data_IF_839242115843
#
_entry.id   IF_839242115843
#
_cell.length_a   1.000
_cell.length_b   1.000
_cell.length_c   1.000
_cell.angle_alpha   90.00
_cell.angle_beta   90.00
_cell.angle_gamma   90.00
#
_symmetry.space_group_name_H-M   'P 1'
#
loop_
_entity.id
_entity.type
_entity.pdbx_description
1 polymer ?
#
# COMPACT_ATOMS: atom_id res chain seq x y z
N UNK A 1 43.93 16.12 21.58
CA UNK A 1 43.12 17.57 22.28
C UNK A 1 43.21 18.17 23.14
N UNK A 2 42.85 19.27 23.40
CA UNK A 2 42.62 19.90 24.70
C UNK A 2 42.15 19.35 26.04
N UNK A 3 42.49 19.88 27.37
CA UNK A 3 41.94 18.79 28.08
C UNK A 3 40.40 19.54 28.34
N UNK A 4 40.11 20.37 27.82
CA UNK A 4 38.23 21.02 28.29
C UNK A 4 37.56 20.32 27.35
N UNK A 5 38.55 20.03 26.08
CA UNK A 5 37.72 19.48 25.08
C UNK A 5 37.19 18.14 25.27
N UNK A 6 38.25 17.37 26.00
CA UNK A 6 38.04 15.95 26.69
C UNK A 6 36.97 15.66 27.70
N UNK A 7 37.41 16.81 28.34
CA UNK A 7 35.96 16.99 29.78
C UNK A 7 34.77 16.99 28.99
N UNK A 8 34.57 18.12 28.38
CA UNK A 8 33.09 18.08 27.57
C UNK A 8 32.78 16.73 27.18
N UNK A 9 33.47 16.19 26.13
CA UNK A 9 33.03 14.99 25.38
C UNK A 9 32.99 14.23 26.11
N UNK A 10 33.56 13.78 27.29
CA UNK A 10 33.51 12.57 28.19
C UNK A 10 31.93 13.14 29.24
N UNK A 11 31.67 13.79 29.91
CA UNK A 11 30.36 14.78 30.41
C UNK A 11 29.72 14.58 29.59
N UNK A 12 29.50 14.37 28.51
CA UNK A 12 28.69 14.88 27.73
C UNK A 12 27.89 12.88 26.80
N UNK A 13 28.95 12.34 26.86
CA UNK A 13 28.09 10.91 26.19
C UNK A 13 26.92 10.20 26.55
N UNK A 14 27.25 10.07 28.84
CA UNK A 14 26.45 9.45 29.34
C UNK A 14 25.37 10.12 29.06
N UNK A 15 24.98 11.59 29.21
CA UNK A 15 23.54 11.87 29.25
C UNK A 15 23.07 11.48 28.05
N UNK A 16 23.83 12.08 27.11
CA UNK A 16 23.28 11.90 25.69
C UNK A 16 22.74 10.14 25.25
N UNK A 17 23.47 9.46 25.80
CA UNK A 17 22.82 7.84 25.49
C UNK A 17 21.96 7.35 26.48
N UNK A 18 21.62 7.88 27.69
CA UNK A 18 20.69 7.33 28.37
C UNK A 18 19.22 8.36 28.19
N UNK A 19 19.55 10.01 27.65
CA UNK A 19 18.16 10.52 27.04
C UNK A 19 17.69 10.18 25.58
N UNK A 20 18.73 9.50 24.66
CA UNK A 20 18.50 8.58 23.78
C UNK A 20 17.64 7.36 24.12
N UNK A 21 18.44 6.82 24.88
CA UNK A 21 17.35 5.62 24.94
C UNK A 21 16.23 5.83 25.77
N UNK A 22 16.23 6.37 26.29
CA UNK A 22 14.59 7.31 26.96
C UNK A 22 13.56 7.24 26.41
N UNK A 23 14.11 8.69 25.04
CA UNK A 23 13.41 9.20 24.10
C UNK A 23 12.92 8.30 22.93
N UNK A 24 13.87 7.19 22.56
CA UNK A 24 13.46 5.91 21.65
C UNK A 24 12.68 5.31 22.74
N UNK A 25 12.73 4.95 23.81
CA UNK A 25 11.60 4.16 24.55
C UNK A 25 10.40 4.79 24.87
N UNK A 26 10.12 5.80 25.06
CA UNK A 26 8.72 6.63 25.23
C UNK A 26 8.19 6.55 23.62
N UNK A 27 8.94 7.16 22.36
CA UNK A 27 8.27 7.53 20.95
C UNK A 27 8.17 5.92 20.67
N UNK A 28 8.57 4.48 20.96
CA UNK A 28 8.22 3.08 21.03
C UNK A 28 7.03 2.74 21.24
N UNK A 29 6.78 3.35 23.17
CA UNK A 29 5.21 3.63 23.01
C UNK A 29 4.57 3.64 22.68
N UNK A 30 4.62 5.21 22.68
CA UNK A 30 3.52 5.81 21.70
C UNK A 30 3.20 5.19 20.36
N UNK A 31 4.33 4.36 19.48
CA UNK A 31 3.85 3.86 18.62
C UNK A 31 2.69 2.32 18.87
N UNK A 32 3.22 2.06 19.68
CA UNK A 32 2.65 0.69 20.34
C UNK A 32 1.23 0.84 20.70
N UNK A 33 0.93 2.13 21.29
CA UNK A 33 -0.34 2.17 21.57
C UNK A 33 -1.12 2.81 20.34
N UNK A 34 -0.03 3.58 19.07
CA UNK A 34 -0.98 3.32 18.09
C UNK A 34 -1.68 2.32 17.28
N UNK A 35 -0.73 1.40 17.67
CA UNK A 35 -0.93 -0.07 17.01
C UNK A 35 -1.82 -0.66 17.45
N UNK A 36 -1.97 -0.86 18.63
CA UNK A 36 -2.01 -1.66 19.40
C UNK A 36 -3.54 -2.51 18.89
N UNK A 37 -4.44 -1.19 18.00
CA UNK A 37 -5.96 -2.27 18.11
C UNK A 37 -5.40 -2.82 16.71
N UNK A 38 -4.51 -2.78 15.78
CA UNK A 38 -4.34 -3.29 14.88
C UNK A 38 -3.64 -4.40 14.99
N UNK A 39 -3.03 -4.90 16.19
CA UNK A 39 -1.68 -6.09 16.57
C UNK A 39 -3.27 -6.59 17.84
N UNK A 40 -4.04 -5.90 18.51
CA UNK A 40 -4.58 -7.19 19.30
C UNK A 40 -5.38 -7.86 19.18
N UNK A 41 -5.60 -9.26 19.27
CA UNK A 41 -6.71 -10.16 18.61
C UNK A 41 -6.38 -11.15 17.58
N UNK A 42 -5.31 -10.75 16.82
CA UNK A 42 -4.52 -11.70 15.97
C UNK A 42 -3.96 -12.71 15.98
N UNK A 43 -3.41 -12.81 17.50
CA UNK A 43 -3.22 -14.06 17.76
C UNK A 43 -1.34 -13.90 17.56
N UNK A 44 -1.06 -13.09 17.30
CA UNK A 44 -0.05 -12.75 16.86
C UNK A 44 1.82 -13.40 17.51
N UNK A 45 2.28 -14.00 17.07
CA UNK A 45 3.38 -14.52 18.00
C UNK A 45 4.54 -13.23 18.61
N UNK A 46 5.17 -13.13 19.74
CA UNK A 46 5.53 -12.23 20.51
C UNK A 46 6.98 -11.94 19.62
N UNK A 47 7.89 -12.46 18.85
CA UNK A 47 8.60 -12.35 18.01
C UNK A 47 8.24 -11.80 16.77
N UNK A 48 7.22 -12.09 15.88
CA UNK A 48 6.66 -11.17 15.42
C UNK A 48 6.19 -9.46 15.61
N UNK A 49 5.98 -8.87 16.90
CA UNK A 49 5.51 -8.10 17.36
C UNK A 49 6.99 -7.62 17.73
N UNK A 50 8.22 -8.06 17.96
CA UNK A 50 9.19 -7.59 18.36
C UNK A 50 10.33 -6.92 16.98
N UNK A 51 9.68 -8.25 15.99
CA UNK A 51 9.95 -7.85 14.80
C UNK A 51 9.92 -6.25 13.93
N UNK A 52 8.34 -6.20 14.07
CA UNK A 52 7.49 -4.93 13.63
C UNK A 52 7.84 -3.81 14.43
N UNK A 53 8.11 -3.96 16.19
CA UNK A 53 8.65 -2.67 16.43
C UNK A 53 9.96 -2.38 16.00
N UNK A 54 10.93 -3.34 15.66
CA UNK A 54 12.46 -2.84 15.75
C UNK A 54 12.81 -2.68 13.84
N UNK A 55 11.42 -2.73 12.92
CA UNK A 55 11.58 -1.70 11.80
C UNK A 55 10.75 -0.57 12.13
N UNK A 56 10.17 -0.41 12.74
CA UNK A 56 9.42 0.73 13.32
C UNK A 56 10.97 1.79 14.00
N UNK A 57 11.20 0.62 14.72
CA UNK A 57 12.58 2.03 15.68
C UNK A 57 13.38 2.37 15.40
N UNK A 58 13.78 1.92 13.43
CA UNK A 58 15.00 2.23 12.70
C UNK A 58 14.30 3.69 12.26
N UNK A 59 12.94 3.88 11.96
CA UNK A 59 11.77 5.36 11.39
C UNK A 59 12.09 6.29 12.52
N UNK A 60 12.26 5.74 13.93
CA UNK A 60 12.08 6.99 15.02
C UNK A 60 13.15 7.27 15.26
N UNK A 61 14.84 6.77 15.31
CA UNK A 61 15.96 7.28 15.55
C UNK A 61 16.21 8.71 15.24
N UNK A 62 15.91 9.07 13.94
CA UNK A 62 15.94 10.45 13.24
C UNK A 62 15.28 11.54 14.37
N UNK A 63 14.29 11.19 14.69
CA UNK A 63 13.11 11.86 15.61
C UNK A 63 13.91 12.28 17.04
N UNK A 64 14.46 10.69 17.41
CA UNK A 64 14.91 10.54 18.97
C UNK A 64 16.22 11.34 18.82
N UNK A 65 17.18 11.69 17.78
CA UNK A 65 18.54 12.09 18.02
C UNK A 65 18.65 13.66 18.37
N UNK A 66 17.95 14.23 17.81
CA UNK A 66 17.66 15.83 18.25
C UNK A 66 17.19 16.18 19.42
N UNK A 67 16.19 15.46 20.12
CA UNK A 67 15.40 15.35 21.71
C UNK A 67 16.50 15.51 22.30
N UNK A 68 17.56 14.35 22.30
CA UNK A 68 18.47 13.57 22.86
C UNK A 68 19.65 14.55 22.99
N UNK A 69 20.12 15.23 22.03
CA UNK A 69 20.90 15.89 22.01
C UNK A 69 20.83 17.65 22.46
N UNK A 70 19.57 18.04 22.54
CA UNK A 70 18.85 18.84 23.20
C UNK A 70 19.11 18.38 24.61
N UNK A 71 18.26 17.44 25.12
CA UNK A 71 18.45 17.43 26.85
C UNK A 71 19.51 17.43 26.96
N UNK A 72 20.45 16.37 26.60
CA UNK A 72 21.85 16.23 27.32
C UNK A 72 22.48 17.54 27.30
N UNK A 73 22.77 18.81 25.78
CA UNK A 73 23.26 19.30 26.17
C UNK A 73 22.72 20.84 27.48
N UNK A 74 21.67 20.56 27.70
CA UNK A 74 21.21 21.14 29.34
C UNK A 74 21.51 20.64 30.03
N UNK A 75 21.54 19.09 30.41
CA UNK A 75 22.06 18.76 31.08
C UNK A 75 23.55 18.60 31.82
N UNK A 76 24.43 18.82 30.78
CA UNK A 76 25.43 18.98 30.83
C UNK A 76 26.05 20.74 31.34
N UNK A 77 25.33 21.38 30.26
CA UNK A 77 25.65 22.72 30.66
C UNK A 77 25.41 23.35 32.02
N UNK A 78 24.09 22.78 32.23
CA UNK A 78 23.15 22.73 33.69
C UNK A 78 24.16 22.64 34.83
N UNK A 79 24.81 21.25 34.58
CA UNK A 79 25.81 20.51 36.08
C UNK A 79 27.12 21.52 35.74
N UNK A 80 27.32 21.65 34.71
CA UNK A 80 28.86 22.78 35.08
C UNK A 80 28.54 23.76 35.21
N UNK A 81 27.23 24.53 35.35
CA UNK A 81 26.66 26.08 35.89
C UNK A 81 26.42 25.84 37.53
N UNK A 82 25.78 24.88 37.75
CA UNK A 82 25.30 24.74 39.12
C UNK A 82 27.03 24.33 39.96
N UNK A 83 28.02 23.18 39.23
CA UNK A 83 29.21 23.39 40.27
C UNK A 83 30.21 24.58 39.79
N UNK A 84 30.01 25.75 39.33
CA UNK A 84 30.14 26.96 38.75
C UNK A 84 31.88 26.43 38.00
N UNK A 85 31.60 25.71 37.58
CA UNK A 85 32.58 25.41 36.44
C UNK A 85 32.45 26.28 35.42
N UNK A 86 31.46 26.50 35.16
CA UNK A 86 31.21 27.32 34.00
C UNK A 86 31.49 28.93 34.26
N UNK A 87 31.18 29.72 35.31
CA UNK A 87 31.86 30.41 35.59
C UNK A 87 33.51 30.69 35.75
N UNK A 88 34.04 29.93 36.45
CA UNK A 88 35.56 29.89 36.55
C UNK A 88 36.22 29.74 35.10
N UNK A 89 35.69 29.06 34.44
CA UNK A 89 35.95 29.01 32.71
C UNK A 89 35.77 30.60 31.99
N UNK A 90 34.50 31.27 32.11
CA UNK A 90 34.51 32.34 31.25
C UNK A 90 35.77 33.28 32.48
N UNK A 91 35.58 33.59 33.69
CA UNK A 91 36.71 34.12 34.43
C UNK A 91 37.92 34.06 33.85
N UNK A 92 38.52 32.55 33.72
CA UNK A 92 39.88 32.33 32.87
C UNK A 92 40.16 33.15 31.26
N UNK A 93 39.28 33.58 30.97
CA UNK A 93 39.20 34.02 29.64
C UNK A 93 38.73 33.37 28.56
N UNK A 94 38.00 32.07 28.84
CA UNK A 94 37.72 30.89 27.90
C UNK A 94 35.86 31.66 27.21
N UNK A 95 36.04 31.59 25.88
CA UNK A 95 35.15 32.24 25.51
C UNK A 95 34.07 31.28 25.58
N UNK A 96 32.72 31.29 25.65
CA UNK A 96 31.20 30.43 25.89
C UNK A 96 31.32 29.19 24.61
N UNK A 97 31.89 29.82 23.40
CA UNK A 97 31.46 29.78 22.34
C UNK A 97 32.44 28.33 22.28
N UNK A 98 33.79 28.47 22.85
CA UNK A 98 34.85 26.88 22.80
C UNK A 98 34.98 26.16 23.55
N UNK A 99 33.74 26.14 24.84
CA UNK A 99 32.96 25.49 25.81
C UNK A 99 32.28 24.35 24.83
N UNK A 100 31.12 25.31 24.06
CA UNK A 100 30.55 24.61 23.03
C UNK A 100 30.71 23.78 22.39
N UNK A 101 31.76 24.13 21.07
CA UNK A 101 32.32 23.70 20.31
C UNK A 101 32.33 21.85 20.58
N UNK A 102 32.63 21.49 21.50
CA UNK A 102 32.50 19.63 21.08
C UNK A 102 31.38 19.22 21.54
N UNK A 103 30.66 20.05 22.03
CA UNK A 103 28.82 19.93 21.68
C UNK A 103 28.31 19.87 20.32
N UNK A 104 28.26 21.30 19.49
CA UNK A 104 28.57 21.49 18.26
C UNK A 104 29.32 20.09 16.86
N UNK A 105 30.54 20.02 17.50
CA UNK A 105 30.65 18.78 16.51
C UNK A 105 30.03 17.59 17.07
N UNK A 106 29.57 17.23 18.07
CA UNK A 106 28.82 16.22 18.80
C UNK A 106 27.17 16.29 17.64
N UNK A 107 26.59 17.48 18.06
CA UNK A 107 25.53 17.77 17.37
C UNK A 107 25.57 17.45 15.10
N UNK A 108 26.47 18.04 15.07
CA UNK A 108 27.02 18.07 13.47
C UNK A 108 26.99 16.43 13.05
N UNK A 109 27.66 15.58 13.71
CA UNK A 109 28.07 13.79 13.37
C UNK A 109 26.79 13.22 13.29
N UNK A 110 25.60 13.87 15.02
CA UNK A 110 24.41 13.22 14.91
C UNK A 110 23.62 13.35 13.86
N UNK A 111 23.83 14.65 12.82
CA UNK A 111 22.85 15.20 11.88
C UNK A 111 23.34 14.37 10.75
N UNK A 112 24.69 13.91 10.53
CA UNK A 112 25.28 13.73 9.56
C UNK A 112 24.71 12.00 9.62
N UNK A 113 24.62 11.84 10.80
CA UNK A 113 24.15 9.98 11.34
C UNK A 113 22.45 10.23 11.11
N UNK A 114 22.24 11.17 11.67
CA UNK A 114 20.27 11.26 11.22
C UNK A 114 20.16 11.02 9.54
N UNK A 115 20.36 11.74 8.69
CA UNK A 115 20.84 11.78 7.78
C UNK A 115 20.95 10.81 7.06
N UNK A 116 22.00 10.02 7.25
CA UNK A 116 22.53 8.42 6.77
C UNK A 116 21.24 7.29 7.20
N UNK A 117 21.07 7.68 8.11
CA UNK A 117 19.68 6.93 8.73
C UNK A 117 18.11 6.70 7.83
N UNK A 118 17.84 7.93 7.86
CA UNK A 118 17.23 8.93 6.86
C UNK A 118 16.64 8.44 5.23
N UNK A 119 17.83 8.32 4.82
CA UNK A 119 18.37 8.36 3.89
C UNK A 119 18.11 6.58 2.89
N UNK A 120 19.06 6.02 3.99
CA UNK A 120 19.15 4.32 3.69
C UNK A 120 18.39 3.90 4.14
N UNK A 121 18.22 3.63 5.14
CA UNK A 121 17.76 2.62 6.51
C UNK A 121 16.43 2.96 6.70
N UNK A 122 15.61 4.19 6.74
CA UNK A 122 14.20 4.39 6.64
C UNK A 122 13.67 3.60 5.44
N UNK A 123 13.92 3.91 4.05
CA UNK A 123 13.49 3.42 3.12
C UNK A 123 13.05 2.05 3.09
N UNK A 124 14.38 1.28 3.13
CA UNK A 124 14.10 -0.50 3.71
C UNK A 124 13.29 -0.73 4.97
N UNK A 125 13.41 -0.14 6.10
CA UNK A 125 12.57 -0.72 7.20
C UNK A 125 11.41 -0.09 7.05
N UNK A 126 10.43 0.55 6.32
CA UNK A 126 9.70 1.47 6.12
C UNK A 126 8.51 0.40 5.34
N UNK A 127 9.89 0.39 3.92
CA UNK A 127 9.05 -1.24 2.66
C UNK A 127 8.86 -2.58 4.18
N UNK A 128 9.74 -3.06 4.92
CA UNK A 128 9.64 -4.04 5.60
C UNK A 128 8.73 -4.05 6.60
N UNK A 129 8.54 -2.81 7.16
CA UNK A 129 7.26 -2.63 8.13
C UNK A 129 5.71 -2.29 7.59
N UNK A 130 5.81 -2.06 5.80
CA UNK A 130 4.62 -2.17 5.13
C UNK A 130 4.27 -3.63 5.16
N UNK A 131 4.76 -4.14 4.69
CA UNK A 131 4.52 -5.62 3.80
C UNK A 131 4.26 -6.32 5.10
N UNK A 132 4.78 -6.23 6.26
CA UNK A 132 4.44 -6.94 7.68
C UNK A 132 3.32 -6.31 7.91
N UNK A 133 2.90 -5.20 8.10
CA UNK A 133 1.83 -5.10 8.96
C UNK A 133 0.38 -4.91 7.97
N UNK A 134 0.61 -5.18 6.95
CA UNK A 134 -0.27 -5.43 5.61
C UNK A 134 -0.50 -7.47 5.79
N UNK A 135 0.69 -7.71 6.35
CA UNK A 135 0.29 -9.32 6.23
C UNK A 135 -0.37 -9.27 7.29
N UNK A 136 -0.36 -8.91 8.67
CA UNK A 136 -1.11 -8.57 9.96
C UNK A 136 -2.02 -8.18 9.99
N UNK A 137 -2.57 -7.13 9.05
CA UNK A 137 -3.49 -6.42 8.73
C UNK A 137 -5.00 -7.24 7.50
N UNK A 138 -3.99 -8.25 6.97
CA UNK A 138 -4.95 -9.21 6.42
C UNK A 138 -5.17 -10.75 7.51
N UNK A 139 -4.28 -10.65 8.49
CA UNK A 139 -4.28 -11.75 9.16
C UNK A 139 -5.77 -11.69 10.12
N UNK A 140 -6.42 -12.76 9.60
CA UNK A 140 -7.79 -12.97 10.82
C UNK A 140 -7.42 -12.85 11.90
N UNK A 141 -8.33 -12.72 13.15
CA UNK A 141 -8.35 -13.27 14.46
C UNK A 141 -8.21 -14.60 14.43
N UNK A 142 -7.72 -14.90 15.21
CA UNK A 142 -7.49 -16.17 15.93
C UNK A 142 -8.73 -17.02 15.89
N UNK A 143 -8.81 -17.98 15.34
CA UNK A 143 -10.47 -18.67 15.24
C UNK A 143 -11.11 -18.86 16.63
N UNK A 144 -12.35 -18.02 17.06
CA UNK A 144 -12.45 -18.29 18.11
C UNK A 144 -14.08 -18.09 18.77
N UNK A 145 -14.89 -19.05 18.14
CA UNK A 145 -16.26 -19.40 17.84
C UNK A 145 -17.34 -19.32 19.10
N UNK A 146 -17.27 -17.95 19.22
CA UNK A 146 -18.52 -17.93 20.90
C UNK A 146 -19.94 -18.37 20.24
N UNK A 147 -20.24 -18.83 21.69
CA UNK A 147 -21.75 -19.38 21.57
C UNK A 147 -22.80 -18.01 22.22
N UNK A 148 -24.00 -18.49 21.29
CA UNK A 148 -24.50 -17.23 21.22
C UNK A 148 -24.63 -15.57 20.98
N UNK A 149 -23.71 -15.85 19.80
CA UNK A 149 -23.14 -14.56 18.66
C UNK A 149 -22.91 -15.04 17.41
N UNK A 150 -23.31 -14.12 16.41
CA UNK A 150 -22.44 -14.81 15.12
C UNK A 150 -21.10 -14.72 14.62
N UNK A 151 -20.55 -15.59 14.66
CA UNK A 151 -19.21 -15.63 14.12
C UNK A 151 -18.70 -15.56 12.56
N UNK A 152 -18.09 -14.28 12.47
CA UNK A 152 -17.89 -14.13 10.70
C UNK A 152 -16.61 -14.17 10.23
N UNK A 153 -16.01 -15.04 10.95
CA UNK A 153 -14.46 -15.43 11.00
C UNK A 153 -13.70 -15.88 10.11
N UNK A 154 -14.74 -16.64 9.18
CA UNK A 154 -14.62 -17.39 7.69
C UNK A 154 -15.19 -16.20 6.71
N UNK A 155 -14.38 -16.55 5.33
CA UNK A 155 -14.46 -15.37 4.49
C UNK A 155 -15.77 -15.69 3.70
N UNK A 156 -17.33 -14.93 3.27
CA UNK A 156 -18.44 -15.19 3.02
C UNK A 156 -18.96 -16.51 3.63
N UNK A 157 -18.67 -16.11 5.28
CA UNK A 157 -19.83 -17.66 6.17
C UNK A 157 -20.48 -17.23 7.56
N UNK A 158 -21.02 -16.84 7.74
CA UNK A 158 -21.77 -16.17 9.23
C UNK A 158 -22.16 -17.93 10.04
N UNK A 159 -21.42 -18.01 10.70
CA UNK A 159 -21.44 -19.17 12.03
C UNK A 159 -22.12 -18.47 13.23
N UNK A 160 -23.34 -19.07 13.60
CA UNK A 160 -24.04 -19.18 14.85
C UNK A 160 -24.26 -20.53 15.77
N UNK A 161 -23.74 -20.27 16.75
CA UNK A 161 -23.67 -21.20 17.77
C UNK A 161 -24.44 -21.32 18.83
N UNK A 162 -25.57 -21.71 19.14
CA UNK A 162 -26.65 -21.81 19.89
C UNK A 162 -26.35 -22.52 21.00
N UNK A 163 -25.20 -23.32 21.82
CA UNK A 163 -25.20 -23.85 22.76
C UNK A 163 -23.78 -24.59 22.15
N UNK A 164 -22.57 -24.70 23.60
CA UNK A 164 -21.56 -25.39 23.48
C UNK A 164 -21.30 -25.66 24.85
N UNK A 165 -20.52 -27.44 24.37
CA UNK A 165 -20.64 -28.18 25.22
C UNK A 165 -19.41 -27.55 26.47
N UNK A 166 -18.96 -28.03 27.48
CA UNK A 166 -17.73 -28.16 28.29
C UNK A 166 -16.59 -28.73 27.52
N UNK A 167 -16.79 -29.81 26.85
CA UNK A 167 -15.15 -30.63 25.95
C UNK A 167 -14.86 -29.75 24.72
N UNK A 168 -15.94 -28.45 24.27
CA UNK A 168 -15.17 -27.27 23.73
C UNK A 168 -15.68 -27.79 21.71
N UNK A 169 -16.01 -29.09 22.04
CA UNK A 169 -15.82 -29.95 20.72
C UNK A 169 -17.60 -30.39 20.21
N UNK A 170 -18.66 -30.52 20.72
CA UNK A 170 -19.89 -30.86 21.11
C UNK A 170 -20.62 -29.71 20.77
N UNK A 171 -21.58 -29.06 19.77
CA UNK A 171 -22.26 -27.91 19.15
C UNK A 171 -23.87 -28.05 19.24
N UNK A 172 -24.56 -27.60 19.52
CA UNK A 172 -25.95 -27.44 19.58
C UNK A 172 -26.33 -26.28 18.60
N UNK A 173 -27.30 -26.30 17.65
CA UNK A 173 -28.45 -25.20 17.22
C UNK A 173 -26.94 -24.83 16.47
N UNK A 174 -26.80 -25.16 15.38
CA UNK A 174 -25.94 -24.87 14.52
C UNK A 174 -26.24 -23.98 13.01
N UNK A 175 -26.36 -22.89 13.12
CA UNK A 175 -26.85 -21.81 11.83
C UNK A 175 -26.02 -21.52 10.84
N UNK A 176 -25.35 -21.73 9.90
CA UNK A 176 -24.39 -20.97 9.04
C UNK A 176 -25.24 -20.77 7.22
N UNK A 177 -24.95 -19.07 7.46
CA UNK A 177 -25.20 -18.57 6.29
C UNK A 177 -23.91 -18.59 5.13
N UNK A 178 -24.57 -19.02 4.14
CA UNK A 178 -23.23 -19.41 3.21
C UNK A 178 -23.33 -17.96 2.07
N UNK A 179 -22.46 -17.14 1.90
CA UNK A 179 -22.61 -15.93 1.55
C UNK A 179 -21.42 -15.73 0.33
N UNK A 180 -20.69 -17.23 0.19
CA UNK A 180 -19.81 -16.82 -0.64
C UNK A 180 -20.16 -16.82 -2.60
N UNK A 181 -20.80 -17.18 -2.52
CA UNK A 181 -22.01 -16.80 -3.91
C UNK A 181 -22.90 -15.80 -4.18
N UNK A 182 -22.83 -14.67 -2.82
CA UNK A 182 -23.73 -13.85 -2.90
C UNK A 182 -23.80 -12.93 -4.02
N UNK A 183 -22.72 -12.51 -4.16
CA UNK A 183 -22.13 -11.47 -6.05
C UNK A 183 -23.09 -12.43 -6.75
N UNK A 184 -23.12 -13.41 -7.20
CA UNK A 184 -24.08 -14.25 -8.53
C UNK A 184 -25.84 -14.60 -7.73
N UNK A 185 -25.80 -13.90 -6.67
CA UNK A 185 -27.09 -13.96 -6.03
C UNK A 185 -27.60 -15.39 -5.39
N UNK A 186 -26.90 -15.71 -4.91
CA UNK A 186 -26.76 -17.47 -4.65
C UNK A 186 -26.67 -16.96 -3.02
N UNK A 187 -27.67 -17.81 -2.47
CA UNK A 187 -27.77 -17.38 -1.18
C UNK A 187 -28.11 -18.82 -0.14
N UNK A 188 -26.93 -19.33 0.37
CA UNK A 188 -27.16 -20.98 0.95
C UNK A 188 -27.60 -20.46 2.84
N UNK A 189 -28.25 -21.66 3.59
CA UNK A 189 -28.55 -21.60 4.74
C UNK A 189 -28.25 -22.54 5.13
N UNK A 190 -27.41 -23.21 5.90
CA UNK A 190 -28.04 -24.28 6.89
C UNK A 190 -27.80 -24.54 7.97
N UNK A 191 -29.29 -25.43 8.37
CA UNK A 191 -29.81 -25.92 10.10
C UNK A 191 -29.15 -26.66 10.46
N UNK A 192 -29.06 -26.59 11.96
CA UNK A 192 -28.59 -28.76 12.46
C UNK A 192 -28.91 -28.44 13.61
N UNK A 193 -29.60 -29.48 14.48
CA UNK A 193 -29.73 -29.49 15.93
C UNK A 193 -28.29 -29.27 16.25
N UNK A 194 -27.57 -30.74 16.04
CA UNK A 194 -26.63 -30.74 17.29
C UNK A 194 -25.07 -30.91 15.47
N UNK A 195 -23.92 -30.44 16.50
CA UNK A 195 -22.66 -31.19 15.48
C UNK A 195 -21.59 -31.43 16.16
N UNK A 196 -20.40 -31.95 15.70
CA UNK A 196 -19.33 -31.52 16.27
C UNK A 196 -18.48 -30.55 15.62
N UNK A 197 -17.65 -30.08 16.17
CA UNK A 197 -16.04 -29.21 15.46
C UNK A 197 -14.67 -29.70 15.88
N UNK A 198 -13.97 -29.67 14.92
CA UNK A 198 -12.50 -30.18 15.05
C UNK A 198 -11.67 -29.96 13.97
N UNK A 199 -10.22 -29.08 14.63
CA UNK A 199 -9.41 -28.91 13.47
C UNK A 199 -9.18 -30.41 13.08
N UNK A 200 -8.50 -30.32 11.92
CA UNK A 200 -7.72 -31.65 11.53
C UNK A 200 -6.46 -32.15 12.12
N UNK A 201 -5.72 -32.92 11.87
CA UNK A 201 -4.63 -33.25 12.74
C UNK A 201 -3.43 -32.75 12.16
N UNK A 202 -3.42 -32.17 11.07
CA UNK A 202 -3.07 -31.28 10.04
C UNK A 202 -2.57 -30.13 10.65
N UNK A 203 -4.05 -29.50 11.10
CA UNK A 203 -3.75 -28.19 11.43
C UNK A 203 -4.90 -27.23 9.97
N UNK A 204 -4.50 -28.17 8.92
CA UNK A 204 -4.86 -26.92 7.74
C UNK A 204 -6.79 -26.87 7.59
N UNK A 205 -7.34 -27.38 8.25
CA UNK A 205 -8.70 -27.46 7.90
C UNK A 205 -9.52 -27.55 9.53
N UNK A 206 -10.02 -26.86 9.43
CA UNK A 206 -11.79 -26.60 10.53
C UNK A 206 -12.75 -27.45 9.92
N UNK A 207 -13.17 -28.20 10.37
CA UNK A 207 -14.27 -29.19 10.08
C UNK A 207 -15.48 -29.22 10.80
N UNK A 208 -16.44 -28.99 10.60
CA UNK A 208 -17.87 -29.12 11.54
C UNK A 208 -18.59 -30.49 10.80
N UNK A 209 -18.83 -31.48 11.37
CA UNK A 209 -19.91 -32.52 11.37
C UNK A 209 -20.98 -31.92 11.65
N UNK A 210 -21.88 -31.38 11.20
CA UNK A 210 -23.58 -31.20 11.85
C UNK A 210 -24.40 -32.54 11.20
N UNK A 211 -25.46 -32.41 12.61
CA UNK A 211 -26.39 -34.09 12.33
C UNK A 211 -27.80 -33.50 12.33
N UNK A 212 -28.47 -34.31 11.67
CA UNK A 212 -29.58 -34.02 11.72
C UNK A 212 -30.29 -32.14 11.58
N UNK A 213 -30.36 -32.11 9.85
CA UNK A 213 -30.65 -30.53 9.62
C UNK A 213 -30.75 -30.79 8.23
N UNK A 214 -31.05 -28.99 8.04
CA UNK A 214 -32.13 -28.88 6.69
C UNK A 214 -31.19 -27.51 5.85
N UNK A 215 -30.81 -27.95 4.19
CA UNK A 215 -29.69 -26.71 3.81
C UNK A 215 -30.69 -26.15 3.01
N UNK A 216 -31.23 -24.60 3.05
CA UNK A 216 -31.88 -23.95 2.09
C UNK A 216 -30.71 -23.33 1.37
N UNK A 217 -31.35 -23.76 -0.08
CA UNK A 217 -30.50 -22.90 -1.32
C UNK A 217 -31.81 -21.95 -2.02
N UNK A 218 -31.07 -20.47 -2.43
CA UNK A 218 -31.92 -20.34 -3.96
C UNK A 218 -31.15 -20.04 -4.62
N UNK A 219 -31.09 -20.66 -5.57
CA UNK A 219 -30.89 -20.33 -6.92
C UNK A 219 -30.93 -19.77 -7.90
N UNK A 220 -30.15 -18.35 -8.97
CA UNK A 220 -29.98 -18.00 -9.56
C UNK A 220 -31.21 -17.68 -10.35
N UNK A 221 -32.28 -17.18 -10.90
CA UNK A 221 -33.37 -17.05 -11.71
C UNK A 221 -32.82 -17.49 -13.91
N UNK A 222 -33.16 -18.31 -13.80
CA UNK A 222 -32.85 -18.85 -14.91
C UNK A 222 -32.99 -17.62 -16.43
N UNK A 223 -32.38 -17.29 -16.43
CA UNK A 223 -32.59 -15.75 -17.76
C UNK A 223 -33.83 -16.52 -19.08
N UNK A 224 -33.80 -17.52 -18.88
CA UNK A 224 -34.18 -18.36 -20.36
C UNK A 224 -35.82 -17.93 -20.13
N UNK A 225 -36.95 -17.49 -19.02
CA UNK A 225 -38.11 -17.61 -19.01
C UNK A 225 -38.54 -16.29 -18.13
N UNK A 226 -39.49 -15.31 -19.00
CA UNK A 226 -40.13 -14.24 -18.46
C UNK A 226 -40.67 -14.17 -16.96
N UNK A 227 -40.75 -15.39 -16.73
CA UNK A 227 -41.79 -15.25 -15.29
C UNK A 227 -40.11 -15.52 -14.19
N UNK A 228 -39.42 -14.77 -13.58
CA UNK A 228 -38.72 -14.97 -12.40
C UNK A 228 -39.14 -15.87 -11.39
N UNK A 229 -39.15 -17.17 -12.16
CA UNK A 229 -39.32 -18.32 -10.58
C UNK A 229 -37.89 -18.52 -9.80
N UNK A 230 -37.88 -18.42 -8.81
CA UNK A 230 -36.79 -18.44 -7.30
C UNK A 230 -36.82 -19.72 -7.18
N UNK A 231 -36.42 -21.10 -7.93
CA UNK A 231 -36.17 -21.98 -7.20
C UNK A 231 -35.54 -22.27 -5.87
N UNK A 232 -36.10 -22.49 -4.85
CA UNK A 232 -36.03 -22.62 -3.44
C UNK A 232 -35.70 -24.29 -3.80
N UNK A 233 -34.45 -24.91 -3.16
CA UNK A 233 -34.11 -26.26 -2.58
C UNK A 233 -34.12 -26.27 -0.81
N UNK A 234 -34.75 -27.59 -1.06
CA UNK A 234 -34.54 -27.91 0.28
C UNK A 234 -33.56 -29.04 0.43
N UNK A 235 -32.67 -29.06 0.98
CA UNK A 235 -32.17 -30.58 1.15
C UNK A 235 -32.17 -30.75 2.69
N UNK A 236 -32.63 -32.11 3.01
CA UNK A 236 -32.30 -32.68 4.25
C UNK A 236 -31.28 -33.69 4.30
N UNK A 237 -30.27 -33.19 5.64
CA UNK A 237 -29.05 -34.47 5.64
C UNK A 237 -29.20 -35.34 7.26
N UNK A 238 -29.03 -36.37 6.97
CA UNK A 238 -28.81 -36.95 8.17
C UNK A 238 -27.61 -36.85 9.13
N UNK A 239 -26.44 -36.73 8.19
CA UNK A 239 -25.25 -36.03 8.16
C UNK A 239 -24.35 -35.26 7.66
N UNK A 240 -23.55 -34.26 7.76
CA UNK A 240 -23.33 -32.95 7.00
C UNK A 240 -22.02 -33.07 7.55
N UNK A 241 -20.69 -32.42 6.38
CA UNK A 241 -19.46 -32.42 6.94
C UNK A 241 -19.14 -31.09 5.61
N UNK A 242 -19.10 -29.57 6.87
CA UNK A 242 -18.48 -28.69 6.46
C UNK A 242 -17.47 -28.61 6.79
N UNK A 243 -16.39 -28.42 5.94
CA UNK A 243 -14.78 -28.30 6.01
C UNK A 243 -14.62 -26.56 5.72
N UNK A 244 -13.58 -25.98 6.23
CA UNK A 244 -13.30 -24.85 6.28
C UNK A 244 -11.61 -25.13 6.11
N UNK A 245 -10.88 -24.53 4.88
CA UNK A 245 -9.54 -23.97 5.11
C UNK A 245 -9.29 -23.08 6.04
N UNK A 246 -8.09 -23.57 6.69
CA UNK A 246 -7.77 -22.56 8.02
C UNK A 246 -6.34 -21.65 7.31
N UNK A 247 -6.06 -22.46 5.75
CA UNK A 247 -5.07 -21.81 5.09
C UNK A 247 -5.19 -20.12 5.21
N UNK A 248 -6.41 -19.49 4.55
CA UNK A 248 -7.27 -18.43 4.95
C UNK A 248 -6.86 -17.42 6.54
N UNK A 249 -6.09 -17.85 7.25
CA UNK A 249 -5.63 -17.70 8.70
C UNK A 249 -4.44 -17.48 8.66
N UNK A 250 -3.57 -18.56 7.79
CA UNK A 250 -2.12 -18.20 7.58
C UNK A 250 -1.27 -16.78 7.17
N UNK A 251 -0.42 -16.48 7.47
CA UNK A 251 0.34 -15.30 7.43
C UNK A 251 1.22 -15.77 5.73
N UNK A 252 0.55 -15.32 4.90
CA UNK A 252 1.55 -15.42 3.43
C UNK A 252 2.01 -14.38 3.35
N UNK A 253 3.52 -13.95 2.76
CA UNK A 253 4.12 -12.88 2.91
C UNK A 253 4.00 -12.57 1.57
N UNK A 254 3.31 -11.01 1.71
CA UNK A 254 3.08 -10.40 0.80
C UNK A 254 4.68 -9.81 -0.32
N UNK A 255 3.97 -9.75 -1.48
CA UNK A 255 5.11 -9.50 -2.33
C UNK A 255 5.90 -8.06 -2.11
N UNK A 256 6.67 -7.60 -1.44
CA UNK A 256 7.42 -6.77 -1.24
C UNK A 256 7.21 -5.35 -2.69
N UNK A 257 7.63 -5.90 -3.93
CA UNK A 257 7.40 -5.10 -4.79
C UNK A 257 5.57 -4.46 -4.43
N UNK A 258 5.21 -4.66 -4.14
CA UNK A 258 3.43 -4.33 -4.83
C UNK A 258 3.99 -2.60 -3.53
N UNK A 259 4.88 -2.60 -2.66
CA UNK A 259 4.90 -1.17 -1.92
C UNK A 259 6.16 -0.54 -1.99
N UNK A 260 6.93 -0.98 -3.15
CA UNK A 260 8.46 0.00 -3.54
C UNK A 260 8.07 1.23 -4.43
N UNK A 261 6.84 1.43 -4.83
CA UNK A 261 6.83 3.00 -5.38
C UNK A 261 5.69 3.97 -5.13
N UNK A 262 5.93 3.39 -3.11
CA UNK A 262 5.53 4.96 -2.25
C UNK A 262 6.44 5.36 -1.90
N UNK A 263 6.17 6.91 -1.83
CA UNK A 263 7.13 7.69 -2.10
C UNK A 263 7.73 7.49 0.09
N UNK A 264 6.95 7.25 0.81
CA UNK A 264 8.05 6.99 2.09
C UNK A 264 9.00 5.96 1.80
N UNK A 265 8.75 4.92 0.82
CA UNK A 265 9.64 3.88 0.66
C UNK A 265 11.00 4.34 -0.48
N UNK A 266 11.29 5.39 -0.92
CA UNK A 266 12.12 5.75 -2.05
C UNK A 266 13.22 6.59 -0.62
N UNK A 267 14.82 6.48 -1.60
CA UNK A 267 15.44 7.07 -0.77
C UNK A 267 15.29 8.79 -1.66
N UNK A 268 16.59 9.53 -1.36
CA UNK A 268 16.19 10.61 -1.86
C UNK A 268 17.19 10.54 -3.36
N UNK A 269 17.77 9.88 -3.79
CA UNK A 269 18.19 9.41 -5.13
C UNK A 269 17.04 9.10 -6.12
N UNK A 270 16.55 8.01 -5.56
CA UNK A 270 14.96 7.43 -6.59
C UNK A 270 14.37 8.73 -6.14
N UNK A 271 13.80 9.55 -5.33
CA UNK A 271 13.02 10.65 -5.40
C UNK A 271 12.72 11.30 -6.32
N UNK A 272 14.19 11.61 -6.61
CA UNK A 272 14.56 12.91 -7.67
C UNK A 272 14.15 12.19 -9.15
N UNK A 273 15.09 10.71 -9.45
CA UNK A 273 14.34 10.04 -10.52
C UNK A 273 13.09 9.74 -10.72
N UNK A 274 12.18 9.71 -9.72
CA UNK A 274 10.48 9.39 -9.17
C UNK A 274 10.17 11.02 -10.01
N UNK A 275 10.47 11.83 -9.43
CA UNK A 275 10.12 13.63 -9.68
C UNK A 275 10.65 13.86 -11.17
N UNK A 276 11.89 13.58 -12.01
CA UNK A 276 11.76 14.10 -13.35
C UNK A 276 10.88 12.48 -14.34
N UNK A 277 10.53 11.56 -13.28
CA UNK A 277 9.82 10.73 -14.71
C UNK A 277 8.17 10.85 -14.52
N UNK A 278 8.07 12.19 -13.28
CA UNK A 278 6.65 12.73 -12.94
C UNK A 278 6.49 13.85 -14.05
N UNK A 279 7.50 14.60 -14.00
CA UNK A 279 7.54 15.66 -15.08
C UNK A 279 7.41 15.54 -16.54
N UNK A 280 7.60 14.08 -16.82
CA UNK A 280 7.91 13.59 -18.08
C UNK A 280 6.28 13.06 -18.27
N UNK A 281 5.84 12.32 -17.11
CA UNK A 281 4.51 11.83 -17.41
C UNK A 281 3.26 13.07 -17.97
N UNK A 282 3.54 13.83 -16.77
CA UNK A 282 2.46 15.42 -16.61
C UNK A 282 2.76 15.78 -18.38
N UNK A 283 3.88 16.29 -18.95
CA UNK A 283 4.21 16.58 -20.58
C UNK A 283 3.70 15.78 -21.58
N UNK A 284 3.68 14.60 -21.26
CA UNK A 284 3.03 13.92 -22.02
C UNK A 284 1.72 13.76 -22.05
N UNK A 285 1.15 13.64 -20.95
CA UNK A 285 -0.56 13.56 -20.55
C UNK A 285 -1.29 15.43 -20.92
N UNK A 286 -0.42 16.37 -20.99
CA UNK A 286 -0.47 17.65 -21.64
C UNK A 286 -0.16 17.95 -23.14
N UNK A 287 0.37 17.01 -23.80
CA UNK A 287 0.16 17.09 -25.44
C UNK A 287 -0.47 16.16 -25.77
N UNK A 288 -0.98 14.45 -25.23
CA UNK A 288 -2.15 13.81 -25.17
C UNK A 288 -3.63 14.55 -25.00
N UNK A 289 -3.80 15.65 -24.15
CA UNK A 289 -5.17 16.29 -24.24
C UNK A 289 -5.08 17.37 -24.72
N UNK A 290 -4.18 18.19 -25.14
CA UNK A 290 -4.13 19.15 -26.52
C UNK A 290 -4.27 18.46 -27.78
N UNK A 291 -4.09 17.00 -28.12
CA UNK A 291 -4.58 16.80 -28.92
C UNK A 291 -5.72 16.01 -28.83
N UNK A 292 -6.58 15.52 -28.08
CA UNK A 292 -7.43 15.36 -28.20
C UNK A 292 -8.56 16.23 -28.18
N UNK A 293 -8.51 17.20 -27.67
CA UNK A 293 -8.92 18.64 -27.69
C UNK A 293 -8.84 19.34 -29.14
N UNK A 294 -8.09 19.27 -29.49
CA UNK A 294 -7.48 19.70 -31.25
C UNK A 294 -8.65 18.53 -32.14
N UNK A 295 -8.82 17.28 -32.28
CA UNK A 295 -9.42 16.80 -32.26
C UNK A 295 -10.82 16.84 -32.30
N UNK A 296 -11.45 17.68 -30.98
CA UNK A 296 -12.87 17.62 -30.82
C UNK A 296 -13.38 18.86 -31.16
N UNK A 297 -12.56 20.11 -31.40
CA UNK A 297 -12.46 21.13 -31.88
C UNK A 297 -11.90 21.58 -33.21
N UNK A 298 -12.58 21.11 -34.63
CA UNK A 298 -11.70 21.33 -36.34
C UNK A 298 -11.94 22.47 -36.10
N UNK A 299 -12.30 23.35 -35.40
CA UNK A 299 -11.80 25.23 -36.01
C UNK A 299 -10.91 25.91 -35.06
N UNK A 300 -9.74 25.07 -34.27
CA UNK A 300 -8.59 25.84 -33.95
C UNK A 300 -7.41 24.99 -35.20
N UNK A 301 -7.33 25.59 -35.91
CA UNK A 301 -6.08 25.54 -36.72
C UNK A 301 -4.90 25.37 -35.58
N UNK A 302 -3.90 24.61 -35.45
CA UNK A 302 -3.14 24.18 -34.73
C UNK A 302 -1.94 24.47 -35.63
N UNK A 303 -0.52 25.04 -35.62
CA UNK A 303 0.39 25.60 -35.84
C UNK A 303 1.46 24.46 -36.06
N UNK A 304 1.66 23.82 -37.45
CA UNK A 304 2.32 22.07 -37.82
C UNK A 304 3.79 22.18 -36.49
N UNK A 305 4.03 23.28 -36.47
CA UNK A 305 5.36 23.23 -35.85
C UNK A 305 5.83 22.86 -34.56
N UNK A 306 4.87 21.86 -33.78
CA UNK A 306 5.34 21.27 -32.77
C UNK A 306 4.90 19.42 -33.01
N UNK A 307 4.80 19.14 -34.58
CA UNK A 307 5.14 17.59 -35.08
C UNK A 307 6.46 17.21 -35.70
N UNK A 308 7.26 17.59 -34.51
CA UNK A 308 8.34 16.63 -34.77
C UNK A 308 8.67 15.47 -34.02
N UNK A 309 8.31 14.10 -34.67
CA UNK A 309 8.69 12.93 -34.53
C UNK A 309 10.01 12.49 -34.30
N UNK A 310 10.48 11.58 -33.81
CA UNK A 310 12.08 11.57 -33.64
C UNK A 310 12.44 10.52 -34.46
N UNK A 311 12.60 10.79 -35.75
CA UNK A 311 13.91 10.14 -36.75
C UNK A 311 13.34 8.78 -36.77
N UNK A 312 12.65 8.41 -38.39
CA UNK A 312 12.86 7.65 -39.01
C UNK A 312 14.05 8.10 -40.19
N UNK A 313 15.37 7.98 -39.86
CA UNK A 313 16.43 7.79 -41.19
C UNK A 313 15.73 6.79 -41.82
N UNK A 314 15.29 7.70 -43.11
CA UNK A 314 15.68 7.13 -44.59
C UNK A 314 16.59 6.08 -44.49
N UNK A 315 16.34 4.63 -44.82
CA UNK A 315 16.79 3.84 -45.63
C UNK A 315 16.67 3.55 -47.10
N UNK A 316 17.52 4.45 -47.98
CA UNK A 316 17.93 3.97 -49.43
C UNK A 316 18.75 4.81 -49.79
N UNK A 317 19.99 3.47 -49.91
CA UNK A 317 21.03 3.86 -51.09
C UNK A 317 22.18 3.49 -50.37
N UNK A 318 22.94 2.32 -50.57
CA UNK A 318 24.49 2.26 -50.40
C UNK A 318 24.52 0.46 -50.13
N UNK A 319 25.69 0.12 -51.33
CA UNK A 319 26.12 -1.35 -50.93
C UNK A 319 26.93 -1.71 -50.21
N UNK A 320 26.75 -3.04 -49.07
CA UNK A 320 27.78 -3.45 -48.19
C UNK A 320 29.48 -3.54 -48.42
N UNK A 321 30.03 -2.81 -47.72
CA UNK A 321 31.73 -3.24 -48.01
C UNK A 321 32.13 -4.26 -47.00
N UNK A 322 33.12 -4.98 -48.35
CA UNK A 322 33.65 -6.35 -47.98
C UNK A 322 34.41 -6.38 -46.46
N UNK A 323 34.75 -7.40 -45.51
CA UNK A 323 35.25 -7.73 -44.75
C UNK A 323 37.22 -7.30 -44.28
N UNK A 324 37.71 -7.25 -43.36
CA UNK A 324 38.65 -7.75 -43.04
C UNK A 324 39.28 -7.66 -41.77
N UNK A 325 40.09 -8.07 -41.07
CA UNK A 325 40.49 -8.97 -40.20
C UNK A 325 40.77 -9.19 -38.76
N UNK A 326 39.93 -9.71 -37.82
CA UNK A 326 41.49 -10.03 -36.58
C UNK A 326 42.36 -9.58 -35.94
N UNK A 327 41.96 -9.49 -34.72
CA UNK A 327 42.94 -9.54 -33.36
C UNK A 327 42.39 -10.44 -32.18
N UNK A 328 42.43 -11.33 -31.34
CA UNK A 328 42.60 -11.82 -30.43
C UNK A 328 41.45 -11.53 -28.91
N UNK A 329 41.02 -12.43 -28.75
CA UNK A 329 40.83 -12.87 -27.28
C UNK A 329 41.79 -12.90 -26.40
N UNK A 330 41.91 -12.77 -24.90
CA UNK A 330 41.93 -13.52 -24.23
C UNK A 330 41.01 -13.91 -22.72
N UNK A 331 39.85 -14.64 -22.98
CA UNK A 331 40.10 -16.12 -21.71
C UNK A 331 39.85 -15.81 -20.19
N UNK A 332 39.11 -16.46 -19.67
CA UNK A 332 38.87 -17.26 -18.58
C UNK A 332 37.84 -17.40 -17.20
N UNK A 333 36.89 -18.13 -17.36
CA UNK A 333 36.66 -19.33 -16.74
C UNK A 333 35.31 -19.85 -16.48
N UNK A 334 35.46 -21.03 -17.03
CA UNK A 334 34.42 -22.12 -16.41
C UNK A 334 33.84 -22.11 -15.13
N UNK A 335 33.16 -22.68 -14.33
CA UNK A 335 32.03 -23.71 -15.07
C UNK A 335 30.38 -23.37 -14.08
N UNK A 336 29.27 -24.10 -14.41
CA UNK A 336 28.35 -24.92 -14.08
C UNK A 336 26.84 -24.34 -12.74
N UNK A 337 25.69 -24.95 -13.39
CA UNK A 337 25.37 -25.35 -14.33
C UNK A 337 23.67 -24.77 -14.41
N UNK A 338 23.20 -25.19 -15.52
CA UNK A 338 21.36 -25.43 -15.84
C UNK A 338 20.64 -26.26 -15.14
N UNK A 339 19.57 -25.49 -14.50
CA UNK A 339 17.79 -26.08 -14.70
C UNK A 339 17.23 -25.33 -13.97
N UNK A 340 15.81 -25.15 -14.79
CA UNK A 340 14.49 -25.23 -14.50
C UNK A 340 13.55 -23.39 -15.13
N UNK A 341 13.44 -24.08 -16.42
CA UNK A 341 12.04 -23.93 -16.80
C UNK A 341 11.28 -23.32 -16.23
N UNK A 342 10.23 -21.97 -16.22
CA UNK A 342 8.94 -21.52 -16.27
C UNK A 342 9.13 -20.14 -17.44
N UNK A 343 7.76 -20.59 -18.05
CA UNK A 343 6.46 -20.67 -18.48
C UNK A 343 5.84 -19.44 -17.87
N UNK A 344 5.91 -18.47 -18.90
CA UNK A 344 5.21 -17.04 -19.57
C UNK A 344 4.06 -17.24 -19.65
N UNK A 345 2.80 -16.85 -19.27
CA UNK A 345 1.42 -16.69 -18.96
C UNK A 345 1.14 -16.13 -20.01
N UNK A 346 0.26 -16.81 -21.34
CA UNK A 346 -0.40 -15.75 -22.39
C UNK A 346 -1.91 -14.67 -22.15
N UNK A 347 -2.16 -13.65 -22.53
CA UNK A 347 -2.66 -12.95 -22.48
C UNK A 347 -3.78 -13.48 -24.12
N UNK A 348 -5.34 -13.74 -23.97
CA UNK A 348 -5.85 -14.34 -24.84
C UNK A 348 -5.93 -12.80 -25.73
N UNK A 349 -5.93 -12.90 -27.36
CA UNK A 349 -6.17 -11.89 -27.74
C UNK A 349 -7.65 -11.45 -28.85
N UNK A 350 -8.63 -10.67 -28.59
CA UNK A 350 -9.73 -10.77 -29.84
C UNK A 350 -9.32 -10.64 -30.92
N UNK A 351 -10.10 -12.28 -31.49
CA UNK A 351 -10.37 -11.85 -33.16
C UNK A 351 -11.16 -11.15 -33.69
N UNK A 352 -10.64 -10.56 -34.73
CA UNK A 352 -11.37 -9.71 -35.70
C UNK A 352 -11.31 -10.06 -36.77
N UNK A 353 -12.25 -10.43 -37.76
CA UNK A 353 -12.61 -10.98 -39.06
C UNK A 353 -11.34 -10.38 -40.15
N UNK A 354 -10.81 -11.18 -40.70
CA UNK A 354 -10.53 -10.86 -42.37
C UNK A 354 -10.99 -10.38 -43.23
N UNK A 355 -11.99 -9.99 -43.39
CA UNK A 355 -13.09 -9.92 -44.70
C UNK A 355 -13.74 -8.43 -44.39
N UNK A 356 -12.45 -7.49 -44.81
CA UNK A 356 -12.94 -5.78 -45.28
C UNK A 356 -11.77 -5.37 -46.03
N UNK A 357 -11.17 -5.99 -46.88
CA UNK A 357 -9.82 -5.32 -48.07
C UNK A 357 -10.50 -5.48 -49.17
N UNK A 358 -11.92 -5.84 -49.58
CA UNK A 358 -12.28 -5.78 -51.16
C UNK A 358 -13.14 -4.69 -50.85
N UNK A 359 -13.30 -3.13 -50.66
CA UNK A 359 -14.69 -2.75 -51.94
C UNK A 359 -14.42 -1.41 -52.07
N UNK A 360 -14.37 -1.01 -53.73
CA UNK A 360 -13.69 -0.07 -54.30
C UNK A 360 -13.85 0.93 -53.26
N UNK A 361 -13.36 2.72 -53.42
CA UNK A 361 -13.71 3.76 -52.54
C UNK A 361 -15.20 4.29 -53.25
N UNK A 362 -16.01 4.58 -52.10
CA UNK A 362 -17.23 5.45 -51.89
C UNK A 362 -17.52 6.72 -51.97
N UNK A 363 -18.05 7.07 -53.19
CA UNK A 363 -18.22 8.40 -53.60
C UNK A 363 -18.74 9.33 -52.88
N UNK A 364 -17.82 10.86 -52.82
CA UNK A 364 -17.75 11.60 -51.48
C UNK A 364 -19.81 12.08 -51.76
N UNK A 365 -20.11 12.55 -50.45
CA UNK A 365 -21.32 12.86 -50.15
C UNK A 365 -21.63 14.94 -50.90
N UNK A 366 -23.14 14.92 -51.41
CA UNK A 366 -22.93 16.11 -52.02
C UNK A 366 -22.85 17.26 -50.84
N UNK A 367 -21.97 18.66 -50.99
CA UNK A 367 -22.38 19.73 -49.94
C UNK A 367 -23.81 19.92 -49.90
N UNK A 368 -23.93 20.55 -48.24
CA UNK A 368 -25.34 20.93 -47.37
C UNK A 368 -25.92 22.10 -48.19
N UNK A 369 -27.00 22.15 -48.40
CA UNK A 369 -27.93 23.64 -48.86
C UNK A 369 -27.67 24.82 -48.05
N UNK A 370 -27.38 25.84 -48.44
CA UNK A 370 -27.02 27.49 -48.16
C UNK A 370 -28.43 27.45 -47.65
N UNK A 371 -28.69 27.92 -46.32
CA UNK A 371 -29.27 28.76 -45.28
C UNK A 371 -29.23 30.32 -45.25
N UNK A 372 -30.10 30.90 -45.35
CA UNK A 372 -30.16 32.19 -45.63
C UNK A 372 -29.94 33.02 -44.51
N UNK A 373 -29.44 33.34 -43.85
CA UNK A 373 -29.20 33.88 -42.15
C UNK A 373 -30.02 34.91 -42.25
N UNK A 374 -31.66 35.05 -41.84
CA UNK A 374 -32.50 36.31 -41.53
C UNK A 374 -31.59 36.55 -40.11
N UNK A 375 -31.23 37.81 -39.84
CA UNK A 375 -31.04 38.33 -38.32
C UNK A 375 -32.04 38.66 -37.88
N UNK A 376 -32.55 38.06 -37.22
CA UNK A 376 -33.25 39.22 -35.68
C UNK A 376 -32.48 39.69 -34.63
N UNK A 377 -32.08 40.80 -34.02
CA UNK A 377 -31.61 41.32 -33.20
C UNK A 377 -32.88 40.97 -31.75
N UNK A 378 -32.01 39.96 -31.00
CA UNK A 378 -32.82 40.09 -29.44
C UNK A 378 -31.60 40.52 -28.74
N UNK A 379 -32.90 41.92 -28.49
CA UNK A 379 -32.49 42.68 -27.20
C UNK A 379 -32.20 41.79 -25.79
N UNK A 380 -31.52 41.59 -24.86
CA UNK A 380 -31.37 40.87 -23.96
C UNK A 380 -31.26 41.96 -22.74
N UNK A 381 -32.62 41.44 -21.93
CA UNK A 381 -33.06 41.66 -20.38
C UNK A 381 -31.94 41.09 -19.20
N UNK A 382 -31.53 41.52 -18.59
CA UNK A 382 -30.63 40.75 -17.85
C UNK A 382 -32.01 40.27 -16.87
N UNK A 383 -31.72 39.10 -16.71
CA UNK A 383 -32.27 38.56 -15.37
C UNK A 383 -32.44 38.44 -14.13
N UNK A 384 -32.85 39.36 -13.82
CA UNK A 384 -32.94 39.84 -11.48
C UNK A 384 -33.06 38.21 -10.95
N UNK A 385 -32.74 37.77 -10.10
CA UNK A 385 -32.71 36.44 -9.51
C UNK A 385 -33.02 37.01 -8.03
N UNK A 386 -34.33 36.99 -7.82
CA UNK A 386 -34.87 37.52 -6.01
C UNK A 386 -33.87 36.07 -5.38
N UNK A 387 -33.54 37.00 -4.41
CA UNK A 387 -33.17 35.75 -3.46
C UNK A 387 -34.25 35.81 -2.38
N UNK A 388 -35.88 34.66 -1.92
CA UNK A 388 -36.21 34.75 -1.47
C UNK A 388 -36.29 34.42 0.57
N UNK A 389 -35.02 34.50 1.04
CA UNK A 389 -34.75 34.38 2.18
C UNK A 389 -33.55 35.26 2.89
N UNK A 390 -33.24 35.94 3.69
CA UNK A 390 -32.36 36.36 4.43
C UNK A 390 -30.97 35.32 4.59
N UNK A 391 -29.65 35.78 4.76
CA UNK A 391 -28.77 34.79 4.91
C UNK A 391 -28.05 34.56 6.20
N UNK A 392 -29.08 34.44 7.53
CA UNK A 392 -29.03 34.51 8.76
C UNK A 392 -29.46 32.88 9.00
N UNK A 393 -30.66 32.24 8.22
CA UNK A 393 -30.69 30.81 8.37
C UNK A 393 -29.96 29.76 7.97
N UNK A 394 -28.52 30.10 7.73
CA UNK A 394 -27.75 28.88 7.08
C UNK A 394 -26.63 28.86 8.42
N UNK A 395 -26.76 29.52 9.48
CA UNK A 395 -26.11 29.09 10.37
C UNK A 395 -26.61 28.53 11.92
N UNK A 396 -26.98 27.12 11.50
CA UNK A 396 -26.51 26.04 13.08
C UNK A 396 -25.83 24.82 12.80
#
# INVERSE_FOLDING_TARGET
>A
MKQLDRLMITSFIPPFLVTFMIAMFVLVMQVLWLYIDDIAGKGLGFFLIIELLAYKCVSLIPMALPLAVLISSVMVLGNLAERYELSSFKSAGVSLWRIMRPMMFFAAGATAFSFFCSNNLIPVANLKFGSRMYDIQRQKPALRLDAGIFNDDFDGYAIHIGSKAADGKHIEHVLIYDHSDASQGRLSQIIAESGEMYATEDGGYFVMNLRNGHQYMETEPSAANSRRSFPFVRTNFKSWNKVFDLGEFQLNRTNEELFKSNRSMLTSGQLQEAVDSLDLKILRREKSMSNQIVNFFSFMEVDTAYLSEPGEEDEEGGAPPEPDPEVSDPQDTTALPADVEAAEPEIPGVLLDRKLKNRPPAAAPPPPPTVAVARKQFEGNPLEQKIDKPLEEYQH
#
